data_IF_593139328434
#
_entry.id   IF_593139328434
#
_cell.length_a   1.000
_cell.length_b   1.000
_cell.length_c   1.000
_cell.angle_alpha   90.00
_cell.angle_beta   90.00
_cell.angle_gamma   90.00
#
_symmetry.space_group_name_H-M   'P 1'
#
loop_
_entity.id
_entity.type
_entity.pdbx_description
1 polymer ?
#
# COMPACT_ATOMS: atom_id res chain seq x y z
N UNK A 1 -7.29 -27.93 -4.25
CA UNK A 1 -6.89 -26.32 -5.00
C UNK A 1 -7.53 -25.30 -4.56
N UNK A 2 -8.44 -24.76 -4.01
CA UNK A 2 -9.34 -23.85 -3.57
C UNK A 2 -8.25 -23.35 -1.95
N UNK A 3 -8.45 -24.39 -1.44
CA UNK A 3 -7.74 -24.38 0.34
C UNK A 3 -6.65 -23.73 -0.32
N UNK A 4 -5.71 -24.02 -0.69
CA UNK A 4 -4.10 -24.05 -1.61
C UNK A 4 -4.08 -22.44 -1.61
N UNK A 5 -5.05 -21.75 -2.64
CA UNK A 5 -4.81 -20.52 -3.40
C UNK A 5 -5.38 -19.80 -1.76
N UNK A 6 -6.22 -19.90 -1.49
CA UNK A 6 -6.04 -18.61 0.17
C UNK A 6 -5.34 -19.19 1.15
N UNK A 7 -4.47 -19.73 1.38
CA UNK A 7 -3.20 -19.79 2.02
C UNK A 7 -2.13 -18.93 1.86
N UNK A 8 -2.20 -19.46 0.36
CA UNK A 8 -0.65 -18.97 -0.74
C UNK A 8 -1.38 -16.84 -0.56
N UNK A 9 -2.38 -16.60 -0.72
CA UNK A 9 -3.46 -15.74 -0.64
C UNK A 9 -2.72 -14.56 1.17
N UNK A 10 -2.94 -15.96 1.68
CA UNK A 10 -2.62 -15.07 3.00
C UNK A 10 -1.33 -14.81 3.46
N UNK A 11 -0.72 -15.68 3.14
CA UNK A 11 0.54 -15.74 3.55
C UNK A 11 1.53 -14.47 2.96
N UNK A 12 0.76 -14.44 1.56
CA UNK A 12 1.34 -13.03 0.63
C UNK A 12 1.10 -11.70 0.94
N UNK A 13 -0.16 -11.61 1.54
CA UNK A 13 -0.55 -10.54 2.67
C UNK A 13 0.40 -10.28 3.84
N UNK A 14 0.14 -11.54 4.46
CA UNK A 14 1.60 -10.98 5.63
C UNK A 14 2.98 -10.73 5.82
N UNK A 15 3.24 -11.60 4.44
CA UNK A 15 4.53 -10.96 3.96
C UNK A 15 5.01 -9.76 3.66
N UNK A 16 3.97 -9.29 2.81
CA UNK A 16 4.02 -8.20 2.15
C UNK A 16 4.14 -6.72 3.65
N UNK A 17 2.71 -7.15 4.61
CA UNK A 17 3.04 -6.47 6.45
C UNK A 17 4.07 -6.71 6.83
N UNK A 18 4.51 -8.05 7.21
CA UNK A 18 6.38 -8.04 7.66
C UNK A 18 6.95 -7.36 6.63
N UNK A 19 6.95 -7.06 5.40
CA UNK A 19 8.22 -6.20 4.72
C UNK A 19 7.41 -5.02 5.20
N UNK A 20 6.57 -4.18 5.30
CA UNK A 20 6.40 -2.65 5.98
C UNK A 20 7.02 -2.42 6.55
N UNK A 21 6.97 -4.00 7.84
CA UNK A 21 7.47 -3.46 9.21
C UNK A 21 9.16 -3.62 9.12
N UNK A 22 9.36 -4.33 8.57
CA UNK A 22 11.03 -4.26 8.10
C UNK A 22 11.79 -3.04 7.67
N UNK A 23 10.94 -2.59 6.15
CA UNK A 23 10.62 -1.13 6.08
C UNK A 23 11.12 0.08 7.16
N UNK A 24 10.19 -0.41 7.72
CA UNK A 24 9.74 0.75 8.75
C UNK A 24 10.64 0.66 9.82
N UNK A 25 11.87 -0.32 10.31
CA UNK A 25 12.53 -0.56 11.68
C UNK A 25 13.84 -0.08 10.34
N UNK A 26 14.05 -0.45 9.64
CA UNK A 26 15.35 0.07 8.27
C UNK A 26 15.74 1.62 8.81
N UNK A 27 14.36 2.08 8.39
CA UNK A 27 14.21 3.75 8.31
C UNK A 27 14.67 4.08 10.08
N UNK A 28 14.02 3.88 11.01
CA UNK A 28 13.94 3.37 12.25
C UNK A 28 15.60 4.00 13.10
N UNK A 29 16.14 2.80 12.16
CA UNK A 29 17.87 2.25 12.60
C UNK A 29 18.72 3.33 11.51
N UNK A 30 18.63 3.18 10.10
CA UNK A 30 19.29 4.10 9.44
C UNK A 30 18.91 5.71 9.89
N UNK A 31 17.99 6.09 10.85
CA UNK A 31 17.80 7.49 11.75
C UNK A 31 18.25 7.46 13.04
N UNK A 32 18.77 6.83 13.47
CA UNK A 32 19.08 6.49 15.00
C UNK A 32 20.33 7.04 14.84
N UNK A 33 21.50 6.62 13.76
CA UNK A 33 22.63 6.50 13.38
C UNK A 33 22.71 7.98 12.85
N UNK A 34 21.78 8.94 12.38
CA UNK A 34 21.80 10.49 12.32
C UNK A 34 21.39 11.54 13.35
N UNK A 35 22.09 12.29 13.83
CA UNK A 35 21.30 13.48 14.78
C UNK A 35 20.87 14.06 13.80
N UNK A 36 19.35 14.38 14.23
CA UNK A 36 19.02 15.41 13.50
C UNK A 36 18.43 14.84 11.74
N UNK A 37 18.45 13.79 11.64
CA UNK A 37 18.08 13.36 10.33
C UNK A 37 16.32 13.72 10.42
N UNK A 38 15.80 13.56 8.85
CA UNK A 38 14.71 13.54 8.51
C UNK A 38 13.91 11.99 9.19
N UNK A 39 12.75 12.23 9.71
CA UNK A 39 12.02 11.15 9.94
C UNK A 39 10.99 10.81 9.24
N UNK A 40 10.40 11.64 7.93
CA UNK A 40 9.34 11.58 6.94
C UNK A 40 9.51 9.79 6.82
N UNK A 41 10.25 9.11 6.22
CA UNK A 41 10.25 7.88 5.82
C UNK A 41 9.99 6.81 6.52
N UNK A 42 10.55 7.13 7.65
CA UNK A 42 9.77 6.13 9.19
C UNK A 42 8.64 6.36 9.33
N UNK A 43 7.69 7.59 9.44
CA UNK A 43 6.41 7.97 9.61
C UNK A 43 5.82 7.05 8.37
N UNK A 44 6.13 7.31 7.17
CA UNK A 44 5.29 6.64 5.96
C UNK A 44 5.09 5.60 6.19
N UNK A 45 6.49 4.56 6.23
CA UNK A 45 6.54 3.54 6.27
C UNK A 45 6.09 2.94 7.89
N UNK A 46 5.36 3.31 8.82
CA UNK A 46 4.84 2.81 10.38
C UNK A 46 3.87 3.29 9.59
N UNK A 47 2.98 4.18 9.46
CA UNK A 47 1.54 4.53 8.91
C UNK A 47 1.37 3.25 7.69
N UNK A 48 2.23 3.18 6.85
CA UNK A 48 1.98 1.72 5.79
C UNK A 48 1.61 0.28 6.68
N UNK A 49 2.94 0.15 7.38
CA UNK A 49 2.89 -1.43 8.61
C UNK A 49 1.34 -1.43 9.52
N UNK A 50 1.24 0.16 9.76
CA UNK A 50 -0.28 -0.07 10.53
C UNK A 50 -1.26 -0.33 9.87
N UNK A 51 -1.66 0.19 8.85
CA UNK A 51 -2.36 -0.12 8.02
C UNK A 51 -2.81 -1.66 7.77
N UNK A 52 -1.57 -2.24 6.82
CA UNK A 52 -1.58 -3.64 6.60
C UNK A 52 -1.79 -4.21 7.96
N UNK A 53 -1.29 -4.18 9.11
CA UNK A 53 -1.95 -4.58 10.12
C UNK A 53 -3.16 -4.82 10.50
N UNK A 54 -3.69 -3.40 10.64
CA UNK A 54 -5.19 -3.44 10.71
C UNK A 54 -6.47 -4.36 9.54
N UNK A 55 -5.30 -4.30 8.10
CA UNK A 55 -5.87 -5.18 7.30
C UNK A 55 -5.59 -6.78 7.49
N UNK A 56 -4.84 -7.51 7.74
CA UNK A 56 -3.96 -8.09 7.95
C UNK A 56 -5.27 -9.89 7.99
N UNK A 57 -5.51 -10.47 7.42
CA UNK A 57 -6.24 -11.94 7.65
C UNK A 57 -5.81 -12.50 8.99
N UNK A 58 -4.54 -12.75 8.83
CA UNK A 58 -3.92 -13.77 10.10
C UNK A 58 -4.55 -12.56 11.32
N UNK A 59 -4.25 -11.39 11.86
CA UNK A 59 -4.80 -10.61 12.47
C UNK A 59 -5.89 -10.44 13.17
N UNK A 60 -6.85 -10.64 11.47
CA UNK A 60 -8.45 -10.59 12.24
C UNK A 60 -8.92 -11.72 12.64
N UNK A 61 -8.31 -12.80 12.67
CA UNK A 61 -8.30 -14.15 12.98
C UNK A 61 -8.13 -14.52 14.34
N UNK A 62 -6.65 -13.66 14.36
CA UNK A 62 -6.29 -13.87 15.97
C UNK A 62 -6.95 -13.35 17.09
N UNK A 63 -7.45 -11.89 16.41
CA UNK A 63 -8.32 -11.33 17.54
C UNK A 63 -9.78 -11.66 17.05
N UNK A 64 -9.94 -12.73 17.02
CA UNK A 64 -11.77 -13.27 16.55
C UNK A 64 -12.81 -11.72 15.77
N UNK A 65 -11.87 -11.40 14.67
CA UNK A 65 -12.97 -10.24 14.43
C UNK A 65 -13.31 -11.50 12.84
N UNK A 66 -13.86 -12.38 12.85
CA UNK A 66 -14.40 -12.88 12.06
C UNK A 66 -15.81 -12.39 11.97
N UNK A 67 -16.38 -11.69 11.74
CA UNK A 67 -17.64 -11.50 11.28
C UNK A 67 -17.72 -10.32 10.17
N UNK A 68 -16.74 -9.64 9.56
CA UNK A 68 -17.00 -9.16 7.84
C UNK A 68 -17.60 -10.09 6.79
N UNK A 69 -18.75 -10.14 6.54
CA UNK A 69 -18.95 -10.56 5.08
C UNK A 69 -17.16 -10.35 3.86
N UNK A 70 -17.61 -11.33 3.50
CA UNK A 70 -16.21 -11.04 1.82
C UNK A 70 -16.57 -10.17 1.57
N UNK A 71 -17.93 -9.59 1.06
CA UNK A 71 -18.41 -8.34 0.42
C UNK A 71 -18.09 -6.66 1.06
N UNK A 72 -17.81 -7.39 2.30
CA UNK A 72 -17.83 -6.02 2.97
C UNK A 72 -15.77 -5.36 3.41
N UNK A 73 -15.46 -6.15 2.91
CA UNK A 73 -14.17 -6.27 3.15
C UNK A 73 -12.88 -5.58 2.52
N UNK A 74 -13.24 -5.66 1.25
CA UNK A 74 -13.30 -4.32 0.18
C UNK A 74 -13.50 -2.85 0.51
N UNK A 75 -14.61 -2.58 1.25
CA UNK A 75 -15.08 -1.06 1.39
C UNK A 75 -14.05 -0.93 2.87
N UNK A 76 -14.01 -2.04 3.60
CA UNK A 76 -13.53 -1.48 4.86
C UNK A 76 -11.56 -1.24 4.11
N UNK A 77 -11.01 -2.28 3.65
CA UNK A 77 -9.54 -1.78 2.77
C UNK A 77 -9.73 -0.58 2.05
N UNK A 78 -10.89 -0.35 1.26
CA UNK A 78 -10.46 1.08 0.69
C UNK A 78 -10.76 2.13 1.54
N UNK A 79 -11.09 2.25 3.03
CA UNK A 79 -11.31 2.99 4.10
C UNK A 79 -10.07 3.63 4.51
N UNK A 80 -9.24 2.07 4.74
CA UNK A 80 -8.03 2.23 5.74
C UNK A 80 -7.35 2.35 4.51
N UNK A 81 -6.88 2.41 2.97
CA UNK A 81 -6.50 3.22 2.23
C UNK A 81 -6.42 4.51 2.29
N UNK A 82 -7.65 5.12 1.81
CA UNK A 82 -7.87 6.41 1.69
C UNK A 82 -7.56 7.14 3.29
N UNK A 83 -7.47 6.67 4.34
CA UNK A 83 -7.19 6.78 5.79
C UNK A 83 -5.65 6.95 5.53
N UNK A 84 -5.18 6.47 5.57
CA UNK A 84 -3.20 5.56 5.06
C UNK A 84 -3.37 7.08 3.71
N UNK A 85 -3.54 7.23 3.15
CA UNK A 85 -3.02 8.56 2.32
C UNK A 85 -3.55 9.75 2.63
N UNK A 86 -4.39 9.94 3.68
CA UNK A 86 -4.60 11.18 4.32
C UNK A 86 -3.49 11.21 5.35
N UNK A 87 -3.38 10.42 6.53
CA UNK A 87 -1.81 10.37 7.15
C UNK A 87 -0.63 10.41 6.61
N UNK A 88 0.07 9.73 5.30
CA UNK A 88 0.69 10.63 4.52
C UNK A 88 0.97 12.02 4.40
N UNK A 89 -0.27 12.32 3.95
CA UNK A 89 -0.43 13.65 3.63
C UNK A 89 -0.02 14.92 4.59
N UNK A 90 -0.40 14.24 5.60
CA UNK A 90 -0.46 15.14 6.74
C UNK A 90 1.15 14.97 7.40
N UNK A 91 1.70 13.82 7.46
CA UNK A 91 2.85 13.69 7.51
C UNK A 91 4.12 14.13 6.99
N UNK A 92 3.69 14.49 5.49
CA UNK A 92 4.33 14.93 4.80
C UNK A 92 3.84 16.19 3.85
N UNK A 93 3.08 17.22 4.90
CA UNK A 93 2.80 18.52 4.19
C UNK A 93 3.36 19.52 3.55
N UNK A 94 4.62 19.77 4.11
CA UNK A 94 5.71 20.43 3.73
C UNK A 94 7.04 20.05 3.28
N UNK A 95 6.87 18.86 2.55
CA UNK A 95 7.46 17.86 2.11
C UNK A 95 7.48 17.70 0.77
N UNK A 96 8.71 18.06 -0.35
CA UNK A 96 8.90 18.36 -1.84
C UNK A 96 8.72 16.42 -2.32
N UNK A 97 7.49 16.05 -3.15
CA UNK A 97 8.04 14.51 -3.34
C UNK A 97 9.72 14.78 -4.02
N UNK A 98 10.11 15.44 -4.60
CA UNK A 98 11.40 15.21 -5.08
C UNK A 98 12.42 14.92 -4.14
N UNK A 99 12.02 15.23 -2.83
CA UNK A 99 12.93 14.99 -1.74
C UNK A 99 12.63 13.40 -1.27
N UNK A 100 11.23 12.99 -1.49
CA UNK A 100 10.87 12.16 -1.20
C UNK A 100 10.04 11.23 -2.19
N UNK A 101 11.14 10.52 -3.58
CA UNK A 101 9.98 9.67 -4.12
C UNK A 101 8.95 8.77 -3.69
N UNK A 102 9.25 7.94 -2.36
CA UNK A 102 8.63 7.03 -2.06
C UNK A 102 7.25 7.23 -1.71
N UNK A 103 7.19 8.82 -1.17
CA UNK A 103 5.55 9.59 -0.87
C UNK A 103 4.89 8.90 -2.55
N UNK A 104 5.67 9.24 -3.25
CA UNK A 104 4.82 9.02 -4.69
C UNK A 104 4.06 8.11 -4.93
N UNK A 105 5.13 6.93 -5.25
CA UNK A 105 4.62 5.47 -5.23
C UNK A 105 3.88 4.65 -4.42
N UNK A 106 4.18 5.59 -2.89
CA UNK A 106 2.78 5.00 -2.07
C UNK A 106 1.45 5.32 -2.03
N UNK A 107 1.43 6.96 -2.45
CA UNK A 107 0.12 7.30 -2.77
C UNK A 107 -0.64 6.69 -3.55
N UNK A 108 0.41 7.03 -5.26
CA UNK A 108 -0.34 6.23 -6.66
C UNK A 108 -0.47 4.47 -6.14
N UNK A 109 0.61 3.74 -5.18
CA UNK A 109 -0.08 2.59 -5.52
C UNK A 109 -1.59 2.11 -4.27
N UNK A 110 -1.52 3.01 -3.60
CA UNK A 110 -2.42 3.14 -2.49
C UNK A 110 -3.97 3.69 -3.70
N UNK A 111 -4.19 4.27 -4.14
CA UNK A 111 -4.55 4.94 -5.14
C UNK A 111 -5.46 3.98 -6.17
N UNK A 112 -4.14 3.12 -6.89
CA UNK A 112 -4.70 2.07 -7.50
C UNK A 112 -5.17 1.08 -6.80
N UNK A 113 -5.23 0.39 -5.48
CA UNK A 113 -5.76 -0.34 -4.80
C UNK A 113 -6.85 0.12 -4.43
N UNK A 114 -7.09 1.12 -4.21
CA UNK A 114 -8.35 1.84 -3.69
C UNK A 114 -9.40 1.68 -4.94
N UNK A 115 -8.87 1.84 -6.29
CA UNK A 115 -9.55 1.91 -7.56
C UNK A 115 -10.21 0.26 -7.63
N UNK A 116 -9.20 -0.72 -7.42
CA UNK A 116 -9.41 -2.37 -7.66
C UNK A 116 -10.23 -2.68 -6.44
N UNK A 117 -10.13 -2.09 -5.27
CA UNK A 117 -10.94 -2.87 -4.06
C UNK A 117 -12.61 -2.46 -4.51
N UNK A 118 -12.67 -1.03 -4.83
CA UNK A 118 -14.17 -0.25 -5.45
C UNK A 118 -14.72 -1.26 -6.52
N UNK A 119 -13.72 -1.88 -7.41
CA UNK A 119 -14.22 -2.32 -8.33
C UNK A 119 -14.76 -3.75 -8.25
N UNK A 120 -13.57 -4.35 -7.32
CA UNK A 120 -13.90 -5.78 -6.71
C UNK A 120 -15.44 -5.98 -6.19
N UNK A 121 -16.06 -4.83 -5.06
CA UNK A 121 -17.02 -4.27 -4.20
C UNK A 121 -18.33 -4.07 -5.10
N UNK A 122 -17.97 -3.58 -6.69
CA UNK A 122 -19.36 -3.51 -7.23
C UNK A 122 -19.76 -4.48 -8.47
N UNK A 123 -18.63 -5.13 -8.24
CA UNK A 123 -18.74 -6.95 -9.22
C UNK A 123 -19.43 -7.68 -8.33
N UNK A 124 -19.03 -8.11 -7.28
CA UNK A 124 -19.52 -8.60 -6.66
C UNK A 124 -21.14 -8.63 -5.70
N UNK A 125 -20.96 -7.46 -4.98
CA UNK A 125 -22.15 -6.62 -4.55
C UNK A 125 -23.60 -6.41 -5.46
N UNK A 126 -22.85 -5.42 -6.60
CA UNK A 126 -23.85 -4.74 -7.29
C UNK A 126 -24.15 -5.59 -8.83
N UNK A 127 -23.15 -5.63 -9.06
CA UNK A 127 -23.49 -7.28 -10.58
C UNK A 127 -23.44 -8.63 -10.39
N UNK A 128 -23.24 -8.67 -8.95
CA UNK A 128 -23.76 -10.30 -7.94
C UNK A 128 -22.77 -11.04 -8.74
N UNK A 129 -21.67 -11.14 -9.41
CA UNK A 129 -20.77 -11.89 -10.07
C UNK A 129 -20.46 -13.03 -9.06
N UNK A 130 -20.29 -13.96 -9.09
CA UNK A 130 -20.50 -15.30 -8.24
C UNK A 130 -19.45 -15.90 -8.54
N UNK A 131 -18.89 -16.12 -10.31
CA UNK A 131 -17.58 -16.75 -10.63
C UNK A 131 -16.29 -15.92 -10.82
N UNK A 132 -15.13 -16.53 -10.86
CA UNK A 132 -14.30 -15.72 -10.72
C UNK A 132 -14.31 -15.27 -12.74
N UNK A 133 -13.63 -14.24 -13.21
CA UNK A 133 -13.06 -13.85 -14.07
C UNK A 133 -12.04 -13.19 -13.94
N UNK A 134 -11.75 -12.03 -15.43
CA UNK A 134 -10.61 -12.04 -15.51
C UNK A 134 -9.94 -10.61 -14.15
N UNK A 135 -10.88 -10.31 -14.02
CA UNK A 135 -11.20 -8.69 -13.12
C UNK A 135 -10.07 -9.56 -11.98
N UNK A 136 -11.01 -10.72 -11.30
CA UNK A 136 -10.63 -11.05 -10.08
C UNK A 136 -8.80 -11.51 -10.18
N UNK A 137 -8.82 -12.32 -11.38
CA UNK A 137 -6.94 -12.73 -11.51
C UNK A 137 -6.25 -11.45 -11.43
N UNK A 138 -6.51 -10.38 -12.25
CA UNK A 138 -6.23 -8.83 -12.41
C UNK A 138 -6.09 -7.83 -11.11
N UNK A 139 -6.84 -8.21 -10.62
CA UNK A 139 -6.57 -7.36 -9.20
C UNK A 139 -6.03 -7.83 -8.20
N UNK A 140 -6.22 -9.69 -7.75
CA UNK A 140 -4.81 -10.72 -7.65
C UNK A 140 -3.65 -9.97 -7.39
N UNK A 141 -3.53 -9.87 -8.98
CA UNK A 141 -2.18 -9.73 -9.51
C UNK A 141 -1.17 -8.28 -9.39
N UNK A 142 -2.03 -7.19 -9.48
CA UNK A 142 -2.30 -5.78 -9.32
C UNK A 142 -1.79 -5.54 -8.18
N UNK A 143 -2.63 -5.98 -7.22
CA UNK A 143 -2.38 -5.19 -5.51
C UNK A 143 -1.47 -5.85 -5.68
N UNK A 144 -0.88 -6.73 -5.20
CA UNK A 144 0.54 -7.66 -4.87
C UNK A 144 1.42 -6.80 -5.41
N UNK A 145 1.49 -6.87 -6.87
CA UNK A 145 2.62 -5.83 -7.41
C UNK A 145 2.87 -4.33 -6.76
N UNK A 146 1.63 -3.89 -7.16
CA UNK A 146 1.79 -2.90 -6.45
C UNK A 146 2.15 -2.56 -4.64
N UNK A 147 1.93 -3.61 -3.35
CA UNK A 147 2.33 -3.46 -3.02
C UNK A 147 4.10 -4.02 -2.45
N UNK A 148 4.62 -5.09 -3.50
CA UNK A 148 5.80 -4.74 -3.67
C UNK A 148 6.26 -3.79 -4.18
N UNK A 149 5.91 -3.12 -5.29
CA UNK A 149 6.64 -1.84 -5.46
C UNK A 149 6.36 -0.69 -4.40
N UNK A 150 5.64 -0.76 -3.91
CA UNK A 150 5.92 0.11 -2.72
C UNK A 150 6.76 0.19 -1.53
N UNK A 151 6.64 -1.17 -1.38
CA UNK A 151 7.71 -1.53 -0.29
C UNK A 151 9.28 -1.39 -0.83
N UNK A 152 9.25 -1.62 -1.90
CA UNK A 152 10.67 -1.15 -2.44
C UNK A 152 10.86 -0.15 -2.71
N UNK A 153 10.04 0.70 -2.81
CA UNK A 153 10.08 2.27 -2.98
C UNK A 153 10.38 3.12 -1.34
N UNK A 154 9.96 2.14 -0.21
CA UNK A 154 10.32 2.51 0.63
C UNK A 154 11.88 2.34 1.99
N UNK A 155 12.31 1.13 0.95
CA UNK A 155 13.77 0.91 1.32
C UNK A 155 14.93 1.94 0.59
N UNK A 156 14.58 1.59 -0.76
CA UNK A 156 15.53 2.58 -1.53
C UNK A 156 15.52 4.14 -1.39
N UNK A 157 13.90 4.48 -1.25
CA UNK A 157 13.61 6.05 -1.88
C UNK A 157 14.31 6.65 -2.94
N UNK A 158 14.33 5.90 -4.07
CA UNK A 158 14.74 6.32 -5.08
C UNK A 158 13.30 6.39 -6.25
N UNK A 159 13.24 6.96 -7.71
CA UNK A 159 13.05 6.60 -8.38
C UNK A 159 13.58 5.80 -9.23
N UNK A 160 12.68 4.65 -8.74
CA UNK A 160 13.24 3.81 -9.58
C UNK A 160 12.62 3.12 -11.06
N UNK A 161 11.01 3.65 -11.17
CA UNK A 161 10.24 3.64 -12.28
C UNK A 161 10.68 4.88 -13.11
N UNK A 162 11.12 6.11 -12.55
CA UNK A 162 11.12 7.27 -13.14
C UNK A 162 9.60 8.15 -12.89
N UNK A 163 8.65 7.73 -12.17
CA UNK A 163 7.20 8.22 -11.51
C UNK A 163 7.07 9.86 -11.66
N UNK A 164 8.60 9.71 -10.70
CA UNK A 164 8.77 11.15 -10.08
C UNK A 164 9.04 11.93 -11.34
N UNK A 165 9.92 11.82 -12.65
CA UNK A 165 10.47 12.10 -13.78
C UNK A 165 8.78 12.43 -14.36
N UNK A 166 8.22 11.28 -14.76
CA UNK A 166 6.58 11.72 -15.49
C UNK A 166 5.77 12.67 -14.78
N UNK A 167 5.67 12.46 -13.42
CA UNK A 167 5.06 13.73 -12.62
C UNK A 167 5.44 14.95 -12.50
N UNK A 168 6.75 14.92 -12.56
CA UNK A 168 7.33 16.54 -13.23
C UNK A 168 6.76 17.09 -14.66
N UNK A 169 6.71 15.89 -15.67
CA UNK A 169 6.95 16.57 -17.00
C UNK A 169 5.19 16.70 -17.51
N UNK A 170 4.05 16.03 -16.45
CA UNK A 170 2.69 16.39 -16.99
C UNK A 170 2.36 17.56 -16.08
N UNK A 171 3.16 18.09 -15.31
CA UNK A 171 3.31 19.22 -14.87
C UNK A 171 4.06 20.41 -15.16
N UNK A 172 4.88 20.23 -16.41
CA UNK A 172 5.48 21.00 -17.41
C UNK A 172 7.04 21.82 -16.67
N UNK A 173 7.44 21.36 -15.34
CA UNK A 173 8.11 22.14 -14.62
C UNK A 173 9.68 21.70 -15.33
N UNK A 174 10.60 22.50 -15.46
CA UNK A 174 12.09 22.43 -15.97
C UNK A 174 12.78 21.86 -15.03
N UNK A 175 13.61 20.29 -15.62
CA UNK A 175 14.83 20.11 -14.65
C UNK A 175 15.51 21.01 -13.96
N UNK A 176 15.85 20.18 -12.21
CA UNK A 176 17.10 20.90 -12.00
C UNK A 176 18.15 20.99 -12.46
N UNK A 177 18.92 22.05 -12.53
CA UNK A 177 20.48 22.35 -12.78
C UNK A 177 21.24 21.37 -12.08
#
# INVERSE_FOLDING_TARGET
MAEFHKYVSAYLATFIMWGFLMAFLYNMVSKSIVPNGDKTLMWISLTMFLSYLASDPLTSATFQIESMSYATAYVVWTVLDLTCIGAILLITKDKSIYSYPAKLYVILGLLINCSLFISMYIDINILENTEEWWLWGFYTVTVNIVDAMMLIALFSNKDFLGLVKLYRQVRGQAEPA
#
